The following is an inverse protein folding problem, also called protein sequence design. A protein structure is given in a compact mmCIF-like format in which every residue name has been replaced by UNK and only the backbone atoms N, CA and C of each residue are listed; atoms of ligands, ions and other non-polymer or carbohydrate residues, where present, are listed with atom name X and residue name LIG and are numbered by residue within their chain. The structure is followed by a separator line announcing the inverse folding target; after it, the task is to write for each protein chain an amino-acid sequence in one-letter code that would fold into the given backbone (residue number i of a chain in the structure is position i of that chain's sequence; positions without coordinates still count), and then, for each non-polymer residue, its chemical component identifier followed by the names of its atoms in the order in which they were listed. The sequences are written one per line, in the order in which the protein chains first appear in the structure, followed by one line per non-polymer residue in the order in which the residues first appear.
data_IF_577100702997
#
_entry.id   IF_577100702997
#
_cell.length_a   1.000
_cell.length_b   1.000
_cell.length_c   1.000
_cell.angle_alpha   90.00
_cell.angle_beta   90.00
_cell.angle_gamma   90.00
#
_symmetry.space_group_name_H-M   'P 1'
#
loop_
_entity.id
_entity.type
_entity.pdbx_description
1 polymer ?
#
# COMPACT_ATOMS: atom_id res chain seq x y z
N UNK A 1 12.87 13.30 -6.32
CA UNK A 1 11.44 13.05 -6.29
C UNK A 1 11.32 11.67 -7.13
N UNK A 2 11.09 11.18 -5.63
CA UNK A 2 10.16 9.74 -6.79
C UNK A 2 8.96 9.60 -6.75
N UNK A 3 7.91 10.14 -8.16
CA UNK A 3 6.75 9.53 -8.32
C UNK A 3 5.90 8.55 -7.47
N UNK A 4 4.58 8.75 -7.42
CA UNK A 4 4.47 7.33 -7.13
C UNK A 4 3.85 6.36 -8.26
N UNK A 5 3.71 6.97 -9.42
CA UNK A 5 3.85 5.89 -10.45
C UNK A 5 4.67 4.77 -10.65
N UNK A 6 5.99 5.52 -10.62
CA UNK A 6 7.53 4.72 -10.31
C UNK A 6 7.81 4.05 -9.35
N UNK A 7 7.17 4.14 -8.04
CA UNK A 7 7.16 3.82 -6.83
C UNK A 7 6.33 2.21 -7.44
N UNK A 8 4.94 2.49 -7.93
CA UNK A 8 3.85 1.75 -8.33
C UNK A 8 4.31 0.44 -9.04
N UNK A 9 5.04 0.85 -10.18
CA UNK A 9 5.43 -0.15 -10.97
C UNK A 9 7.04 -0.15 -10.66
N UNK A 10 7.61 0.21 -10.08
CA UNK A 10 9.09 -0.75 -8.73
C UNK A 10 8.39 -1.75 -7.82
N UNK A 11 7.30 -1.95 -7.39
CA UNK A 11 6.65 -2.61 -6.38
C UNK A 11 6.07 -3.91 -7.55
N UNK A 12 5.48 -3.41 -8.31
CA UNK A 12 4.69 -4.35 -9.39
C UNK A 12 5.97 -5.39 -10.00
N UNK A 13 7.09 -4.89 -10.16
CA UNK A 13 8.21 -5.60 -10.77
C UNK A 13 9.20 -6.43 -9.89
N UNK A 14 9.03 -5.66 -8.76
CA UNK A 14 9.96 -6.38 -7.68
C UNK A 14 8.91 -6.03 -6.16
N UNK A 15 8.42 -7.24 -5.83
CA UNK A 15 7.63 -7.30 -4.79
C UNK A 15 8.77 -7.57 -3.67
N UNK A 16 9.39 -8.05 -3.83
CA UNK A 16 10.53 -8.37 -2.39
C UNK A 16 11.39 -7.28 -1.87
N UNK A 17 11.54 -6.30 -3.13
CA UNK A 17 12.24 -5.34 -2.91
C UNK A 17 12.10 -4.08 -2.03
N UNK A 18 10.50 -4.37 -1.71
CA UNK A 18 9.82 -2.86 -1.40
C UNK A 18 9.97 -2.96 0.10
N UNK A 19 10.39 -1.33 0.76
CA UNK A 19 10.76 -0.70 1.37
C UNK A 19 9.24 -0.50 2.09
N UNK A 20 9.57 -0.44 3.56
CA UNK A 20 7.71 -0.29 4.27
C UNK A 20 7.70 1.58 4.16
N UNK A 21 8.77 2.08 4.38
CA UNK A 21 8.27 3.55 4.04
C UNK A 21 7.86 3.62 2.36
N UNK A 22 8.44 2.94 1.72
CA UNK A 22 7.74 3.33 0.48
C UNK A 22 6.22 2.71 0.14
N UNK A 23 6.38 1.27 1.03
CA UNK A 23 4.73 0.85 0.50
C UNK A 23 3.81 1.74 1.16
N UNK A 24 3.88 2.25 2.34
CA UNK A 24 3.69 3.43 3.25
C UNK A 24 2.92 4.60 2.35
N UNK A 25 4.00 5.27 1.84
CA UNK A 25 3.66 6.16 1.13
C UNK A 25 2.47 6.22 -0.04
N UNK A 26 2.38 5.38 -0.81
CA UNK A 26 2.08 4.78 -1.65
C UNK A 26 0.61 4.42 -1.11
N UNK A 27 0.31 3.87 0.03
CA UNK A 27 -0.84 3.76 0.56
C UNK A 27 -1.45 5.30 0.88
N UNK A 28 -0.66 5.75 1.00
CA UNK A 28 -0.82 7.37 2.12
C UNK A 28 -1.59 7.61 0.68
N UNK A 29 -0.71 7.97 -0.24
CA UNK A 29 -1.70 8.77 -1.56
C UNK A 29 -2.94 8.38 -2.14
N UNK A 30 -2.93 6.55 -1.84
CA UNK A 30 -4.51 6.02 -2.65
C UNK A 30 -5.49 6.11 -1.17
N UNK A 31 -5.12 5.99 0.07
CA UNK A 31 -6.24 5.67 0.67
C UNK A 31 -6.31 6.34 2.08
N UNK A 32 -4.84 8.00 1.78
CA UNK A 32 -5.25 9.19 2.59
C UNK A 32 -4.59 8.31 3.99
N UNK A 33 -4.34 8.86 5.37
CA UNK A 33 -3.68 8.69 5.92
C UNK A 33 -3.91 7.45 6.89
N UNK A 34 -2.95 7.05 7.12
CA UNK A 34 -3.42 5.67 8.57
C UNK A 34 -4.01 6.02 9.52
N UNK A 35 -4.87 5.39 10.00
CA UNK A 35 -6.18 5.11 10.98
C UNK A 35 -4.82 4.89 11.94
N UNK A 36 -4.25 4.16 12.17
CA UNK A 36 -3.41 3.13 13.19
C UNK A 36 -1.62 3.57 12.95
N UNK A 37 -0.46 4.11 13.16
CA UNK A 37 0.59 4.47 12.82
C UNK A 37 1.46 4.15 13.69
N UNK A 38 2.13 3.64 13.79
CA UNK A 38 3.21 3.01 15.01
C UNK A 38 4.38 2.95 13.96
N UNK A 39 6.03 2.43 14.38
CA UNK A 39 6.82 2.58 13.91
C UNK A 39 7.19 1.25 13.31
N UNK A 40 6.04 0.41 13.64
CA UNK A 40 5.97 -1.10 13.16
C UNK A 40 4.93 -1.47 12.31
N UNK A 41 3.92 -1.02 12.57
CA UNK A 41 2.62 -1.14 11.73
C UNK A 41 1.92 0.30 11.34
N UNK A 42 1.12 0.08 10.06
CA UNK A 42 0.19 1.51 9.64
C UNK A 42 -0.90 0.50 9.02
N UNK A 43 -2.34 1.20 9.35
CA UNK A 43 -3.63 0.35 9.37
C UNK A 43 -4.14 1.65 8.50
N UNK A 44 -4.66 0.93 7.46
CA UNK A 44 -5.06 1.99 6.15
C UNK A 44 -6.36 1.70 6.14
N UNK A 45 -7.62 2.27 5.89
CA UNK A 45 -9.36 2.02 5.83
C UNK A 45 -9.47 2.46 4.39
N UNK A 46 -9.76 1.23 4.22
CA UNK A 46 -10.50 1.12 2.20
C UNK A 46 -12.13 1.85 2.16
N UNK A 47 -12.17 1.95 1.23
CA UNK A 47 -13.49 2.78 0.81
C UNK A 47 -14.88 1.55 0.50
N UNK A 48 -14.15 0.21 0.80
CA UNK A 48 -15.40 -0.75 0.59
C UNK A 48 -16.01 -1.21 1.38
N UNK A 49 -17.18 -1.40 1.11
CA UNK A 49 -18.45 -2.24 2.21
C UNK A 49 -17.90 -3.32 2.75
N UNK A 50 -17.74 -3.76 4.31
CA UNK A 50 -17.21 -4.93 4.77
C UNK A 50 -15.49 -4.21 5.38
N UNK A 51 -15.06 -2.94 4.99
CA UNK A 51 -14.08 -2.17 5.44
C UNK A 51 -12.82 -2.96 5.58
N UNK A 52 -12.89 -3.66 4.60
CA UNK A 52 -11.42 -4.93 4.10
C UNK A 52 -9.79 -3.51 4.65
N UNK A 53 -9.37 -4.09 5.98
CA UNK A 53 -8.13 -2.96 6.08
C UNK A 53 -6.62 -3.50 5.47
N UNK A 54 -6.06 -2.61 5.57
CA UNK A 54 -4.68 -2.78 4.93
C UNK A 54 -3.70 -2.74 5.90
N UNK A 55 -2.86 -3.48 6.45
CA UNK A 55 -2.26 -3.45 7.84
C UNK A 55 -0.85 -3.77 7.51
N UNK A 56 -0.35 -2.35 6.82
CA UNK A 56 1.47 -2.99 6.75
C UNK A 56 2.05 -3.11 7.71
N UNK A 57 3.11 -3.81 7.51
CA UNK A 57 4.13 -4.64 8.90
C UNK A 57 5.37 -4.51 8.71
N UNK A 58 6.04 -3.55 9.43
CA UNK A 58 7.27 -2.95 8.98
C UNK A 58 8.36 -4.19 9.53
N UNK A 59 9.13 -5.07 8.63
CA UNK A 59 10.11 -6.43 9.13
C UNK A 59 11.71 -5.85 8.30
N UNK A 60 12.51 -5.56 9.43
CA UNK A 60 13.66 -5.04 9.37
C UNK A 60 13.60 -4.04 8.25
N UNK A 61 12.90 -3.17 8.53
CA UNK A 61 12.87 -1.72 7.72
C UNK A 61 11.74 -2.18 6.08
N UNK A 62 11.29 -3.45 6.01
CA UNK A 62 10.96 -4.19 4.39
C UNK A 62 9.47 -4.24 4.47
N UNK A 63 8.48 -4.17 3.56
CA UNK A 63 7.38 -4.74 3.50
C UNK A 63 7.51 -6.35 2.87
N UNK A 64 6.46 -6.96 3.50
CA UNK A 64 6.19 -8.48 3.48
C UNK A 64 5.70 -8.36 1.75
N UNK A 65 6.32 -9.32 1.27
CA UNK A 65 5.49 -9.78 -0.18
C UNK A 65 4.46 -9.85 -0.28
N UNK A 66 3.54 -10.44 0.22
CA UNK A 66 2.63 -10.97 0.25
C UNK A 66 1.15 -9.33 0.70
N UNK A 67 2.20 -8.54 1.40
CA UNK A 67 1.56 -7.19 1.85
C UNK A 67 1.75 -6.10 0.81
N UNK A 68 2.77 -6.29 0.09
CA UNK A 68 2.89 -5.75 -1.22
C UNK A 68 1.43 -6.04 -2.52
N UNK A 69 1.76 -7.15 -2.95
CA UNK A 69 0.32 -8.06 -3.25
C UNK A 69 -0.89 -7.36 -3.24
N UNK A 70 -1.06 -7.15 -2.04
CA UNK A 70 -2.62 -7.07 -1.05
C UNK A 70 -2.71 -5.59 -1.55
N UNK A 71 -1.92 -4.55 -1.40
CA UNK A 71 -1.54 -3.25 -1.79
C UNK A 71 -2.08 -3.10 -3.58
N UNK A 72 -0.81 -3.90 -4.36
CA UNK A 72 -1.63 -3.38 -5.40
C UNK A 72 -2.82 -3.75 -6.30
N UNK A 73 -3.61 -5.11 -5.46
CA UNK A 73 -4.97 -5.37 -5.31
C UNK A 73 -5.75 -4.78 -5.36
N UNK A 74 -5.52 -4.01 -4.28
CA UNK A 74 -6.53 -2.71 -3.76
C UNK A 74 -6.41 -1.61 -4.61
N UNK A 75 -5.25 -1.27 -5.20
CA UNK A 75 -5.16 -0.22 -5.51
C UNK A 75 -5.72 -0.37 -7.58
N UNK A 76 -5.75 -1.26 -7.67
CA UNK A 76 -6.41 -1.97 -8.94
C UNK A 76 -7.53 -1.87 -8.81
N UNK A 77 -8.04 -2.46 -7.98
CA UNK A 77 -9.72 -2.23 -7.67
C UNK A 77 -10.06 -0.74 -7.64
N UNK A 78 -9.72 0.05 -6.60
CA UNK A 78 -9.89 1.37 -6.47
C UNK A 78 -9.82 2.12 -8.11
N UNK A 79 -8.62 2.01 -8.96
CA UNK A 79 -8.49 2.39 -10.29
C UNK A 79 -9.62 1.97 -10.88
N UNK A 80 -10.36 0.37 -10.83
CA UNK A 80 -11.16 -0.13 -11.73
C UNK A 80 -12.83 0.86 -11.45
N UNK A 81 -13.02 0.90 -9.79
CA UNK A 81 -14.37 1.54 -9.66
C UNK A 81 -14.40 3.22 -10.00
N UNK A 82 -13.09 3.79 -10.40
CA UNK A 82 -13.45 4.94 -10.52
C UNK A 82 -13.23 5.08 -12.49
N UNK A 83 -13.39 4.00 -13.06
CA UNK A 83 -13.29 4.10 -14.22
C UNK A 83 -15.54 3.36 -15.10
N UNK A 84 -15.59 3.11 -13.76
CA UNK A 84 -16.94 2.77 -14.37
C UNK A 84 -18.04 3.83 -14.45
#
# INVERSE_FOLDING_TARGET
MVKIDDMLLQMKRNPKGVQFNDLCKVCDYYFGMARQRSSRHRIYKTPWQGDPRINNQNYRGKAKVYQVKQVLLAIQKLEDDHVS
#
